data_IF_109035944956
#
_entry.id   IF_109035944956
#
_cell.length_a   1.000
_cell.length_b   1.000
_cell.length_c   1.000
_cell.angle_alpha   90.00
_cell.angle_beta   90.00
_cell.angle_gamma   90.00
#
_symmetry.space_group_name_H-M   'P 1'
#
loop_
_entity.id
_entity.type
_entity.pdbx_description
1 polymer ?
#
# COMPACT_ATOMS: atom_id res chain seq x y z
N UNK A 1 -71.60 50.24 -5.93
CA UNK A 1 -71.02 51.11 -6.36
C UNK A 1 -69.31 50.45 -6.97
N UNK A 2 -68.88 50.91 -7.46
CA UNK A 2 -67.67 50.40 -8.26
C UNK A 2 -66.26 50.38 -7.00
N UNK A 3 -65.59 49.26 -6.59
CA UNK A 3 -64.33 49.76 -6.16
C UNK A 3 -63.18 49.21 -6.98
N UNK A 4 -62.21 49.83 -7.20
CA UNK A 4 -60.96 49.86 -8.23
C UNK A 4 -59.96 49.02 -7.17
N UNK A 5 -59.42 47.94 -7.77
CA UNK A 5 -57.93 47.65 -7.53
C UNK A 5 -57.17 47.72 -8.58
N UNK A 6 -55.75 47.95 -8.55
CA UNK A 6 -54.66 48.44 -9.25
C UNK A 6 -53.99 47.22 -9.61
N UNK A 7 -53.86 47.60 -10.78
CA UNK A 7 -52.95 46.75 -11.60
C UNK A 7 -51.25 46.62 -11.46
N UNK A 8 -51.28 45.55 -11.53
CA UNK A 8 -49.14 45.15 -11.15
C UNK A 8 -48.70 44.60 -11.69
N UNK A 9 -48.27 45.03 -12.49
CA UNK A 9 -47.21 44.02 -14.14
C UNK A 9 -46.07 44.24 -13.53
N UNK A 10 -45.82 43.01 -12.41
CA UNK A 10 -44.47 42.44 -11.80
C UNK A 10 -44.05 41.93 -13.30
N UNK A 11 -42.68 42.51 -13.44
CA UNK A 11 -40.99 41.86 -13.49
C UNK A 11 -40.85 40.55 -13.40
N UNK A 12 -40.10 39.68 -14.25
CA UNK A 12 -39.16 39.43 -15.07
C UNK A 12 -38.80 37.81 -15.63
N UNK A 13 -39.07 37.50 -16.85
CA UNK A 13 -38.85 36.03 -16.99
C UNK A 13 -37.03 36.13 -18.00
N UNK A 14 -36.24 36.85 -17.45
CA UNK A 14 -34.67 36.79 -17.64
C UNK A 14 -33.76 36.80 -16.70
N UNK A 15 -34.20 35.74 -15.91
CA UNK A 15 -33.23 35.24 -14.39
C UNK A 15 -32.87 33.81 -14.54
N UNK A 16 -33.49 32.98 -15.28
CA UNK A 16 -33.09 31.94 -15.24
C UNK A 16 -32.09 31.24 -16.43
N UNK A 17 -31.89 32.25 -17.58
CA UNK A 17 -30.82 31.33 -18.32
C UNK A 17 -29.41 31.51 -18.02
N UNK A 18 -28.80 32.76 -17.68
CA UNK A 18 -27.73 33.09 -16.93
C UNK A 18 -26.74 31.74 -16.17
N UNK A 19 -28.17 30.77 -15.40
CA UNK A 19 -26.99 29.87 -14.32
C UNK A 19 -27.02 28.53 -14.97
N UNK A 20 -27.25 28.00 -16.04
CA UNK A 20 -27.61 26.84 -16.95
C UNK A 20 -25.36 27.16 -17.26
N UNK A 21 -25.43 27.45 -18.39
CA UNK A 21 -23.69 27.97 -18.80
C UNK A 21 -22.41 27.90 -17.97
N UNK A 22 -22.75 28.57 -16.61
CA UNK A 22 -21.82 28.48 -16.34
C UNK A 22 -21.51 27.21 -15.17
N UNK A 23 -22.49 26.78 -15.29
CA UNK A 23 -22.07 25.19 -14.28
C UNK A 23 -21.68 23.93 -15.65
N UNK A 24 -21.59 23.84 -17.31
CA UNK A 24 -21.18 23.15 -18.18
C UNK A 24 -19.60 23.70 -18.09
N UNK A 25 -19.55 24.88 -18.22
CA UNK A 25 -18.02 24.54 -18.12
C UNK A 25 -17.19 24.52 -17.37
N UNK A 26 -17.32 24.75 -15.64
CA UNK A 26 -16.96 24.52 -14.93
C UNK A 26 -16.67 22.72 -14.90
N UNK A 27 -17.54 22.22 -14.83
CA UNK A 27 -17.24 20.48 -15.31
C UNK A 27 -16.63 19.85 -16.35
N UNK A 28 -16.51 21.06 -17.60
CA UNK A 28 -15.96 20.69 -18.37
C UNK A 28 -14.22 20.68 -18.42
N UNK A 29 -13.76 22.00 -17.17
CA UNK A 29 -12.49 22.50 -16.91
C UNK A 29 -11.75 21.47 -15.92
N UNK A 30 -12.82 20.46 -15.24
CA UNK A 30 -12.56 19.83 -14.34
C UNK A 30 -12.19 18.48 -14.78
N UNK A 31 -12.70 17.84 -16.11
CA UNK A 31 -12.77 16.64 -16.19
C UNK A 31 -11.78 16.87 -17.26
N UNK A 32 -11.07 17.91 -17.75
CA UNK A 32 -9.84 17.96 -18.77
C UNK A 32 -8.49 18.17 -17.71
N UNK A 33 -8.46 19.25 -16.47
CA UNK A 33 -7.44 18.58 -15.91
C UNK A 33 -7.51 17.08 -15.21
N UNK A 34 -8.38 16.41 -14.84
CA UNK A 34 -8.22 15.04 -14.85
C UNK A 34 -7.66 13.79 -15.84
N UNK A 35 -7.59 14.35 -17.10
CA UNK A 35 -7.19 13.62 -17.92
C UNK A 35 -5.40 13.65 -18.44
N UNK A 36 -5.43 14.73 -17.86
CA UNK A 36 -3.50 14.99 -17.75
C UNK A 36 -2.95 14.89 -17.30
N UNK A 37 -3.18 13.98 -15.94
CA UNK A 37 -2.53 13.01 -15.46
C UNK A 37 -2.14 12.09 -15.50
N UNK A 38 -1.92 11.11 -16.40
CA UNK A 38 -1.62 10.34 -16.73
C UNK A 38 -0.48 9.82 -15.52
N UNK A 39 -0.17 9.31 -14.69
CA UNK A 39 0.59 8.85 -13.96
C UNK A 39 1.73 8.10 -15.19
N UNK A 40 2.83 8.43 -15.50
CA UNK A 40 4.23 7.70 -15.67
C UNK A 40 3.81 6.19 -15.66
N UNK A 41 3.10 5.69 -16.82
CA UNK A 41 2.75 4.14 -17.08
C UNK A 41 4.20 3.70 -16.63
N UNK A 42 4.71 3.12 -14.95
CA UNK A 42 5.65 2.62 -14.91
C UNK A 42 5.24 0.92 -15.24
N UNK A 43 5.81 0.73 -16.27
CA UNK A 43 5.96 -0.55 -17.02
C UNK A 43 5.96 -1.69 -16.19
N UNK A 44 4.70 -1.67 -15.29
CA UNK A 44 4.33 -2.99 -15.07
C UNK A 44 5.07 -4.88 -15.08
N UNK A 45 5.37 -4.64 -15.98
CA UNK A 45 6.29 -5.56 -16.66
C UNK A 45 7.67 -5.63 -16.21
N UNK A 46 8.23 -4.45 -16.68
CA UNK A 46 9.83 -4.38 -16.22
C UNK A 46 9.71 -4.51 -14.44
N UNK A 47 8.85 -3.56 -13.98
CA UNK A 47 8.86 -3.99 -12.51
C UNK A 47 8.66 -5.88 -12.22
N UNK A 48 8.00 -6.53 -13.14
CA UNK A 48 7.96 -7.58 -12.63
C UNK A 48 9.35 -8.58 -12.86
N UNK A 49 10.00 -8.13 -14.13
CA UNK A 49 11.22 -8.74 -14.17
C UNK A 49 12.07 -8.60 -13.43
N UNK A 50 12.02 -7.38 -12.88
CA UNK A 50 13.09 -6.85 -11.66
C UNK A 50 11.94 -7.66 -9.86
N UNK A 51 11.55 -7.87 -9.87
CA UNK A 51 11.26 -8.94 -8.77
C UNK A 51 11.20 -9.96 -8.86
N UNK A 52 11.03 -10.49 -10.25
CA UNK A 52 11.75 -11.64 -10.69
C UNK A 52 13.31 -12.20 -10.19
N UNK A 53 14.12 -10.85 -10.47
CA UNK A 53 15.38 -11.24 -10.86
C UNK A 53 15.58 -10.57 -8.84
N UNK A 54 14.74 -11.01 -7.74
CA UNK A 54 15.00 -11.14 -6.52
C UNK A 54 15.24 -12.49 -6.17
N UNK A 55 16.10 -12.85 -5.97
CA UNK A 55 16.73 -14.17 -5.32
C UNK A 55 16.00 -14.74 -4.02
N UNK A 56 15.89 -13.41 -2.68
CA UNK A 56 15.43 -13.57 -1.44
C UNK A 56 15.35 -12.12 -0.78
N UNK A 57 14.23 -12.27 -0.23
CA UNK A 57 14.65 -10.78 0.70
C UNK A 57 14.97 -11.34 2.06
N UNK A 58 16.17 -10.73 2.20
CA UNK A 58 16.96 -10.76 3.89
C UNK A 58 16.28 -9.66 4.84
N UNK A 59 15.24 -10.20 6.05
CA UNK A 59 15.46 -9.71 7.30
C UNK A 59 15.93 -9.84 8.29
N UNK A 60 17.01 -9.17 8.81
CA UNK A 60 17.52 -9.22 10.27
C UNK A 60 16.57 -8.74 11.35
N UNK A 61 16.36 -9.98 12.16
CA UNK A 61 15.17 -9.48 13.34
C UNK A 61 15.98 -10.34 14.60
N UNK A 62 15.67 -9.25 16.01
CA UNK A 62 16.40 -10.21 16.99
C UNK A 62 15.08 -11.35 17.33
N UNK A 63 16.16 -12.45 17.71
CA UNK A 63 15.23 -13.69 17.95
C UNK A 63 14.79 -13.86 19.31
N UNK A 64 13.04 -14.35 19.54
CA UNK A 64 13.41 -14.17 20.77
C UNK A 64 12.67 -15.87 21.38
N UNK A 65 13.27 -16.56 21.97
CA UNK A 65 12.96 -18.11 22.56
C UNK A 65 11.48 -17.71 22.95
N UNK A 66 10.94 -18.58 22.98
CA UNK A 66 9.43 -18.75 23.31
C UNK A 66 10.03 -20.44 24.19
N UNK A 67 9.69 -20.19 25.46
CA UNK A 67 10.19 -21.21 26.35
C UNK A 67 9.47 -22.41 26.47
N UNK A 68 8.86 -23.24 25.56
CA UNK A 68 8.25 -24.57 24.96
C UNK A 68 7.94 -24.87 23.33
N UNK A 69 8.98 -24.16 22.48
CA UNK A 69 8.64 -25.04 21.27
C UNK A 69 10.37 -24.79 20.64
N UNK A 70 10.81 -25.80 20.83
CA UNK A 70 12.64 -25.72 19.81
C UNK A 70 12.55 -25.24 18.44
N UNK A 71 11.12 -25.71 18.02
CA UNK A 71 11.31 -25.19 16.31
C UNK A 71 10.85 -24.11 15.87
N UNK A 72 10.40 -23.28 16.61
CA UNK A 72 9.76 -21.70 16.23
C UNK A 72 10.37 -20.48 17.06
N UNK A 73 11.89 -20.15 16.69
CA UNK A 73 12.11 -18.90 16.90
C UNK A 73 11.28 -18.01 16.64
N UNK A 74 10.57 -17.46 18.13
CA UNK A 74 9.49 -16.29 17.51
C UNK A 74 10.63 -14.65 16.93
N UNK A 75 10.48 -14.05 16.25
CA UNK A 75 10.80 -12.52 16.87
C UNK A 75 10.44 -11.54 17.41
N UNK A 76 11.36 -10.56 17.73
CA UNK A 76 10.87 -9.08 18.19
C UNK A 76 9.94 -8.36 17.27
N UNK A 77 8.62 -7.75 17.79
CA UNK A 77 7.70 -7.48 16.75
C UNK A 77 7.25 -8.46 15.77
N UNK A 78 6.91 -7.93 14.46
CA UNK A 78 7.29 -8.33 13.53
C UNK A 78 7.45 -7.85 11.85
N UNK A 79 7.57 -8.66 10.86
CA UNK A 79 8.18 -7.97 9.45
C UNK A 79 6.44 -8.03 9.13
N UNK A 80 6.22 -6.59 8.66
CA UNK A 80 4.93 -6.60 7.94
C UNK A 80 4.86 -5.98 6.23
N UNK A 81 4.00 -6.15 5.73
CA UNK A 81 3.99 -5.90 3.91
C UNK A 81 4.46 -4.48 4.26
N UNK A 82 4.60 -3.16 4.80
CA UNK A 82 5.17 -1.92 5.28
C UNK A 82 6.26 -2.39 4.99
N UNK A 83 7.21 -3.32 5.46
CA UNK A 83 8.65 -3.46 6.00
C UNK A 83 9.39 -4.51 4.22
N UNK A 84 8.38 -4.83 3.65
CA UNK A 84 8.56 -5.60 2.52
C UNK A 84 8.85 -4.43 1.39
N UNK A 85 7.76 -3.89 1.47
CA UNK A 85 7.54 -2.40 -0.07
C UNK A 85 8.65 -1.72 0.98
N UNK A 86 8.86 -0.94 1.23
CA UNK A 86 9.88 -0.13 2.05
C UNK A 86 11.27 -0.55 1.64
N UNK A 87 10.99 -1.80 2.30
CA UNK A 87 13.17 -2.45 1.49
C UNK A 87 13.06 -2.87 0.20
N UNK A 88 11.85 -3.18 -0.78
CA UNK A 88 11.62 -3.16 -2.18
C UNK A 88 11.89 -2.15 -2.86
N UNK A 89 11.50 -0.97 -2.23
CA UNK A 89 11.47 0.51 -2.55
C UNK A 89 13.30 1.02 -2.28
N UNK A 90 13.55 0.73 -1.09
CA UNK A 90 15.05 1.38 -1.07
C UNK A 90 16.22 0.33 -1.22
N UNK A 91 16.17 -0.57 -1.67
CA UNK A 91 17.14 -1.68 -2.18
C UNK A 91 16.87 -2.44 -3.75
N UNK A 92 15.61 -1.84 -4.11
CA UNK A 92 15.63 -2.19 -5.77
C UNK A 92 15.05 -1.04 -6.74
N UNK A 93 14.41 0.42 -5.45
CA UNK A 93 14.08 1.44 -6.24
C UNK A 93 12.74 0.80 -7.08
N UNK A 94 11.88 -0.09 -6.24
CA UNK A 94 10.40 -1.05 -6.75
C UNK A 94 9.33 0.07 -5.86
N UNK A 95 8.42 0.70 -6.07
CA UNK A 95 7.65 1.12 -5.97
C UNK A 95 6.35 0.04 -5.32
N UNK A 96 6.26 -0.79 -4.70
CA UNK A 96 5.07 -1.56 -4.74
C UNK A 96 3.90 -1.82 -3.39
N UNK A 97 2.68 -1.17 -3.65
CA UNK A 97 1.89 -0.74 -2.70
C UNK A 97 1.49 -1.79 -1.95
N UNK A 98 1.30 -2.04 -0.64
CA UNK A 98 1.58 -3.43 0.23
C UNK A 98 -0.16 -3.81 0.21
N UNK A 99 -1.10 -3.22 -0.83
CA UNK A 99 -2.47 -4.33 -1.48
C UNK A 99 -2.08 -5.06 -2.40
N UNK A 100 -1.66 -4.45 -3.45
CA UNK A 100 -0.96 -6.03 -4.11
C UNK A 100 0.16 -7.24 -3.29
N UNK A 101 0.98 -7.38 -2.04
CA UNK A 101 1.44 -7.91 -2.15
C UNK A 101 0.34 -8.91 -0.99
N UNK A 102 0.13 -10.27 -1.45
CA UNK A 102 -0.84 -11.06 -1.37
C UNK A 102 0.32 -11.84 0.11
N UNK A 103 -0.13 -12.59 1.10
CA UNK A 103 0.75 -13.09 2.26
C UNK A 103 0.01 -12.73 3.43
N UNK A 104 0.71 -13.25 4.56
CA UNK A 104 0.52 -12.86 5.70
C UNK A 104 0.68 -12.12 5.96
N UNK A 105 -0.68 -11.27 7.38
CA UNK A 105 -0.01 -10.23 7.19
C UNK A 105 1.17 -9.12 8.09
N UNK A 106 1.54 -9.86 9.07
CA UNK A 106 2.61 -10.05 9.78
C UNK A 106 3.21 -11.39 10.40
N UNK A 107 4.57 -11.50 9.59
CA UNK A 107 5.31 -12.63 10.43
C UNK A 107 5.85 -12.28 11.24
N UNK A 108 6.52 -12.95 12.56
CA UNK A 108 6.70 -12.85 13.58
C UNK A 108 7.35 -14.02 13.77
N UNK A 109 7.95 -15.18 12.96
CA UNK A 109 8.71 -16.23 13.38
C UNK A 109 10.03 -16.13 12.24
N UNK A 110 11.00 -16.53 13.08
CA UNK A 110 12.61 -16.81 11.90
C UNK A 110 11.69 -17.82 11.02
N UNK A 111 12.75 -17.73 9.58
CA UNK A 111 12.19 -18.78 8.78
C UNK A 111 11.91 -18.22 7.25
N UNK A 112 11.84 -18.90 6.14
CA UNK A 112 11.66 -18.52 5.06
C UNK A 112 9.95 -18.51 4.77
N UNK A 113 9.58 -17.60 4.05
CA UNK A 113 7.76 -16.86 3.88
C UNK A 113 8.40 -16.92 2.73
N UNK A 114 6.96 -17.60 1.54
CA UNK A 114 7.16 -17.02 -0.16
C UNK A 114 5.92 -15.97 0.04
N UNK A 115 5.77 -14.68 -0.08
CA UNK A 115 5.19 -13.52 -0.34
C UNK A 115 4.99 -13.46 -2.25
N UNK A 116 2.97 -13.14 -2.38
CA UNK A 116 2.89 -13.19 -3.57
C UNK A 116 2.55 -12.00 -4.01
N UNK A 117 3.07 -11.25 -5.00
CA UNK A 117 3.08 -10.25 -5.37
C UNK A 117 2.34 -10.01 -6.62
N UNK A 118 1.10 -9.10 -6.59
CA UNK A 118 0.03 -8.72 -7.76
C UNK A 118 0.39 -7.48 -8.26
N UNK A 119 0.78 -7.63 -9.21
CA UNK A 119 0.95 -6.24 -9.83
C UNK A 119 -0.14 -5.57 -10.85
N UNK A 120 -1.29 -6.85 -11.70
CA UNK A 120 -2.39 -6.83 -12.51
C UNK A 120 -2.78 -8.10 -12.42
N UNK A 121 -3.82 -8.55 -13.21
CA UNK A 121 -4.71 -9.63 -13.32
C UNK A 121 -4.05 -10.86 -14.29
N UNK A 122 -2.89 -10.10 -14.98
CA UNK A 122 -1.93 -11.38 -15.26
C UNK A 122 -0.40 -11.38 -14.83
N UNK A 123 -0.01 -10.15 -14.07
CA UNK A 123 1.51 -10.63 -13.74
C UNK A 123 1.65 -10.43 -12.16
N UNK A 124 1.66 -11.78 -11.68
CA UNK A 124 2.50 -11.84 -10.01
C UNK A 124 3.13 -13.10 -9.91
N UNK A 125 4.05 -12.62 -9.27
CA UNK A 125 5.58 -12.66 -8.89
C UNK A 125 5.73 -13.44 -7.18
N UNK A 126 6.11 -14.24 -7.11
CA UNK A 126 6.95 -15.21 -5.54
C UNK A 126 7.82 -14.48 -5.53
N UNK A 127 8.37 -13.92 -4.37
CA UNK A 127 8.76 -13.34 -3.90
C UNK A 127 9.21 -14.25 -2.32
N UNK A 128 10.80 -14.92 -2.16
CA UNK A 128 10.69 -15.87 -1.05
C UNK A 128 11.32 -14.65 -0.19
N UNK A 129 11.12 -14.88 0.97
CA UNK A 129 11.26 -13.67 2.37
C UNK A 129 11.81 -14.73 3.58
N UNK A 130 13.18 -14.03 3.81
CA UNK A 130 14.11 -15.24 4.40
C UNK A 130 14.02 -14.36 5.97
N UNK A 131 13.67 -14.33 6.53
CA UNK A 131 13.59 -13.96 8.69
C UNK A 131 14.65 -14.81 9.35
N UNK A 132 15.84 -13.82 9.43
CA UNK A 132 17.22 -14.48 10.15
C UNK A 132 17.40 -13.69 10.90
N UNK A 133 17.63 -14.61 12.24
CA UNK A 133 17.97 -14.35 13.85
C UNK A 133 19.80 -12.81 13.61
N UNK A 134 18.95 -12.02 13.61
CA UNK A 134 20.13 -10.99 13.94
C UNK A 134 21.10 -11.48 15.33
N UNK A 135 22.22 -12.50 15.20
CA UNK A 135 23.31 -12.98 15.96
C UNK A 135 23.80 -12.06 16.70
N UNK A 136 22.98 -11.79 18.13
CA UNK A 136 23.16 -11.10 19.28
C UNK A 136 23.94 -12.09 20.06
N UNK A 137 25.45 -12.23 20.09
CA UNK A 137 26.22 -13.43 20.74
C UNK A 137 26.16 -12.93 22.78
N UNK A 138 24.78 -13.19 23.12
CA UNK A 138 25.12 -13.01 24.40
C UNK A 138 23.69 -13.42 24.88
N UNK A 139 23.45 -14.46 24.52
CA UNK A 139 22.50 -15.95 25.47
C UNK A 139 23.21 -17.60 25.23
N UNK A 140 24.31 -17.27 25.41
CA UNK A 140 25.05 -18.64 25.46
C UNK A 140 25.67 -18.19 27.26
N UNK A 141 25.02 -18.33 28.28
CA UNK A 141 25.93 -18.60 29.27
C UNK A 141 24.70 -18.55 30.32
N UNK A 142 24.15 -19.18 31.29
CA UNK A 142 24.03 -19.66 32.31
C UNK A 142 22.72 -20.75 32.54
N UNK A 143 23.73 -21.81 32.10
CA UNK A 143 22.92 -22.71 33.41
C UNK A 143 24.26 -23.43 34.22
N UNK A 144 24.53 -22.69 35.04
CA UNK A 144 25.95 -22.97 36.08
C UNK A 144 25.34 -23.72 36.81
N UNK A 145 26.50 -24.89 36.90
CA UNK A 145 26.39 -26.17 37.83
C UNK A 145 25.81 -26.20 39.36
N UNK A 146 24.59 -27.15 39.38
CA UNK A 146 24.29 -27.24 41.25
C UNK A 146 25.15 -28.71 41.76
N UNK A 147 25.26 -28.67 42.68
CA UNK A 147 26.07 -29.98 43.22
C UNK A 147 25.43 -31.02 43.66
#
# INVERSE_FOLDING_TARGET
MAEYVVKVLGRSKYQDLENNSLKEEKKKAYLESQKLSKPEKVDLQEIAERLESIHELVFLRKAVVKDNDEKTTAIYGSVSKHDISSLLQSSYDINIPRDSIVGDEKFKAIGTFSVLVKLDHNISVSIPVSIKPLEDPQATENHENKD
#
